data_IF_546725629371
#
_entry.id   IF_546725629371
#
_cell.length_a   1.000
_cell.length_b   1.000
_cell.length_c   1.000
_cell.angle_alpha   90.00
_cell.angle_beta   90.00
_cell.angle_gamma   90.00
#
_symmetry.space_group_name_H-M   'P 1'
#
loop_
_entity.id
_entity.type
_entity.pdbx_description
1 polymer ?
#
# COMPACT_ATOMS: atom_id res chain seq x y z
N UNK A 1 1.43 -22.30 5.64
CA UNK A 1 0.75 -21.23 6.44
C UNK A 1 1.48 -20.00 6.03
N UNK A 2 0.27 -19.44 5.41
CA UNK A 2 0.54 -17.52 4.83
C UNK A 2 0.62 -17.04 5.61
N UNK A 3 2.22 -15.86 5.92
CA UNK A 3 1.96 -15.07 7.02
C UNK A 3 0.92 -13.37 7.00
N UNK A 4 0.64 -12.79 7.33
CA UNK A 4 0.09 -11.68 7.50
C UNK A 4 1.17 -10.79 7.08
N UNK A 5 2.50 -10.77 7.14
CA UNK A 5 3.28 -9.90 6.72
C UNK A 5 3.84 -10.39 5.09
N UNK A 6 3.63 -11.33 4.76
CA UNK A 6 3.74 -11.91 3.37
C UNK A 6 2.20 -10.67 2.83
N UNK A 7 1.48 -11.42 2.73
CA UNK A 7 0.00 -10.49 2.40
C UNK A 7 0.42 -9.00 2.35
N UNK A 8 0.66 -8.06 3.26
CA UNK A 8 0.94 -6.52 2.73
C UNK A 8 2.03 -5.99 1.88
N UNK A 9 3.11 -6.92 1.80
CA UNK A 9 4.14 -7.08 1.03
C UNK A 9 3.20 -7.32 -0.57
N UNK A 10 2.83 -8.45 -0.82
CA UNK A 10 2.50 -8.68 -2.10
C UNK A 10 1.41 -7.42 -2.55
N UNK A 11 0.73 -7.04 -1.47
CA UNK A 11 -0.46 -6.25 -1.77
C UNK A 11 -0.52 -4.56 -1.01
N UNK A 12 1.06 -4.37 -1.22
CA UNK A 12 0.73 -2.64 -0.81
C UNK A 12 0.59 -1.75 -0.97
N UNK A 13 -0.53 -1.27 -1.37
CA UNK A 13 -1.14 -0.52 -1.76
C UNK A 13 -2.65 -0.33 -1.24
N UNK A 14 -3.07 -1.80 -0.79
CA UNK A 14 -4.21 -2.26 0.12
C UNK A 14 -4.65 -1.65 1.44
N UNK A 15 -5.70 -1.54 1.77
CA UNK A 15 -6.33 -0.92 3.11
C UNK A 15 -6.09 -1.90 3.75
N UNK A 16 -6.00 -2.10 5.35
CA UNK A 16 -6.45 -2.61 6.33
C UNK A 16 -7.13 -3.41 6.31
N UNK A 17 -8.61 -2.76 5.74
CA UNK A 17 -9.80 -3.55 5.98
C UNK A 17 -9.73 -4.63 4.69
N UNK A 18 -9.10 -4.24 3.50
CA UNK A 18 -8.94 -5.30 2.02
C UNK A 18 -7.77 -6.36 2.64
N UNK A 19 -6.64 -6.27 3.26
CA UNK A 19 -5.99 -6.73 3.86
C UNK A 19 -6.42 -8.35 4.63
N UNK A 20 -7.63 -7.53 5.49
CA UNK A 20 -8.20 -8.59 6.38
C UNK A 20 -9.39 -9.37 5.66
N UNK A 21 -9.83 -8.76 4.72
CA UNK A 21 -10.52 -9.16 3.76
C UNK A 21 -9.97 -10.50 3.11
N UNK A 22 -9.08 -9.99 2.92
CA UNK A 22 -7.96 -11.25 1.94
C UNK A 22 -7.44 -12.40 2.71
N UNK A 23 -7.09 -11.94 4.07
CA UNK A 23 -6.55 -12.70 4.83
C UNK A 23 -7.63 -13.65 5.21
N UNK A 24 -8.40 -13.67 5.22
CA UNK A 24 -9.89 -14.49 5.23
C UNK A 24 -9.83 -15.30 4.26
N UNK A 25 -10.25 -14.74 3.41
CA UNK A 25 -10.60 -15.27 2.14
C UNK A 25 -9.41 -16.79 1.84
N UNK A 26 -7.79 -16.28 2.16
CA UNK A 26 -6.79 -16.99 2.12
C UNK A 26 -6.63 -18.16 3.18
N UNK A 27 -7.08 -18.23 4.40
CA UNK A 27 -7.14 -19.05 5.58
C UNK A 27 -8.36 -19.57 6.45
N UNK A 28 -9.21 -18.74 6.09
CA UNK A 28 -10.33 -18.86 6.42
C UNK A 28 -10.85 -18.33 7.86
N UNK A 29 -9.30 -17.28 8.83
CA UNK A 29 -9.21 -16.79 10.24
C UNK A 29 -9.62 -14.83 9.64
N UNK A 30 -10.69 -14.94 10.31
CA UNK A 30 -11.17 -13.50 10.60
C UNK A 30 -10.04 -12.64 11.22
N UNK A 31 -9.86 -11.53 11.10
CA UNK A 31 -8.86 -10.70 11.93
C UNK A 31 -9.72 -9.57 11.87
N UNK A 32 -9.41 -8.65 12.92
CA UNK A 32 -10.34 -7.38 12.87
C UNK A 32 -9.21 -6.39 12.36
N UNK A 33 -9.60 -5.49 11.68
CA UNK A 33 -9.04 -4.07 11.30
C UNK A 33 -7.82 -3.46 11.87
N UNK A 34 -8.02 -3.69 13.48
CA UNK A 34 -7.28 -3.26 14.02
C UNK A 34 -6.25 -4.50 14.97
N UNK A 35 -6.76 -5.59 14.33
CA UNK A 35 -5.36 -6.41 14.80
C UNK A 35 -4.24 -6.68 13.33
N UNK A 36 -5.08 -6.18 11.99
CA UNK A 36 -3.97 -6.05 11.17
C UNK A 36 -3.32 -4.89 11.35
N UNK A 37 -3.69 -3.42 11.76
CA UNK A 37 -2.89 -2.26 12.33
C UNK A 37 -2.03 -2.52 12.74
N UNK A 38 -2.06 -3.57 13.90
CA UNK A 38 -1.15 -3.67 15.09
C UNK A 38 -0.08 -4.68 14.63
N UNK A 39 -0.24 -6.02 13.97
CA UNK A 39 0.74 -6.31 12.97
C UNK A 39 1.78 -5.64 12.49
N UNK A 40 0.97 -5.27 11.35
CA UNK A 40 1.49 -3.76 10.23
C UNK A 40 2.74 -2.87 11.30
N UNK A 41 2.09 -2.45 12.20
CA UNK A 41 2.86 -1.62 12.93
C UNK A 41 4.43 -2.68 13.74
N UNK A 42 3.94 -3.74 14.24
CA UNK A 42 4.79 -4.06 14.93
C UNK A 42 6.24 -4.70 13.50
N UNK A 43 5.41 -4.99 12.75
CA UNK A 43 6.21 -5.74 11.29
C UNK A 43 7.14 -4.55 11.05
N UNK A 44 6.99 -2.97 11.62
CA UNK A 44 7.43 -2.03 10.99
C UNK A 44 7.32 -2.24 9.43
N UNK A 45 6.27 -2.76 9.17
CA UNK A 45 5.73 -2.10 7.47
C UNK A 45 4.92 -0.89 7.73
N UNK A 46 5.25 0.30 7.44
CA UNK A 46 5.20 1.43 7.36
C UNK A 46 5.49 1.90 5.96
N UNK A 47 5.21 2.12 5.53
CA UNK A 47 6.08 2.76 3.79
C UNK A 47 5.63 4.05 3.87
N UNK A 48 6.63 5.07 3.82
CA UNK A 48 6.31 6.10 3.75
C UNK A 48 6.04 6.10 1.99
N UNK A 49 4.63 6.72 1.44
CA UNK A 49 4.62 7.45 -0.34
C UNK A 49 5.90 7.89 -0.57
N UNK A 50 6.67 7.58 -1.19
CA UNK A 50 8.26 8.37 -1.86
C UNK A 50 6.96 8.97 -3.04
N UNK A 51 6.93 9.92 -3.07
CA UNK A 51 6.32 10.80 -4.08
C UNK A 51 7.10 11.58 -5.04
N UNK A 52 8.14 10.51 -4.94
CA UNK A 52 9.49 11.01 -6.31
C UNK A 52 8.74 10.66 -7.85
N UNK A 53 8.14 11.36 -8.44
CA UNK A 53 7.55 10.88 -9.84
C UNK A 53 9.20 10.08 -10.48
N UNK A 54 8.88 9.03 -11.07
CA UNK A 54 9.70 8.70 -12.15
C UNK A 54 10.17 9.86 -13.09
N UNK A 55 11.73 9.73 -13.73
CA UNK A 55 11.99 10.46 -14.54
C UNK A 55 11.55 11.23 -15.53
N UNK A 56 10.83 10.49 -16.42
CA UNK A 56 9.42 10.18 -17.32
C UNK A 56 8.52 11.07 -16.85
N UNK A 57 8.42 10.89 -15.33
CA UNK A 57 6.42 11.75 -14.85
C UNK A 57 7.21 13.25 -14.57
N UNK A 58 8.63 13.29 -14.10
CA UNK A 58 8.80 14.64 -14.05
C UNK A 58 8.79 15.73 -15.59
N UNK A 59 9.58 14.93 -16.46
CA UNK A 59 9.36 15.71 -17.74
C UNK A 59 7.76 15.79 -18.05
N UNK A 60 6.53 14.97 -17.78
CA UNK A 60 5.31 15.25 -18.19
C UNK A 60 4.99 16.08 -18.02
N UNK A 61 4.84 16.55 -16.30
CA UNK A 61 4.60 17.17 -15.33
C UNK A 61 4.97 18.83 -15.63
N UNK A 62 6.34 18.70 -15.64
CA UNK A 62 7.19 19.99 -16.33
C UNK A 62 6.34 20.32 -17.95
N UNK A 63 5.93 19.68 -18.78
CA UNK A 63 5.60 20.07 -20.14
C UNK A 63 3.92 20.60 -20.07
N UNK A 64 3.04 19.77 -18.91
CA UNK A 64 1.97 20.09 -18.88
C UNK A 64 1.63 21.58 -17.79
N UNK A 65 2.67 21.46 -16.90
CA UNK A 65 2.76 23.04 -16.37
C UNK A 65 2.98 23.83 -17.04
N UNK A 66 4.03 24.00 -17.93
CA UNK A 66 4.36 25.10 -18.94
C UNK A 66 2.94 25.21 -20.00
N UNK A 67 2.00 24.55 -19.89
CA UNK A 67 0.47 24.49 -21.24
C UNK A 67 -0.36 25.18 -20.35
N UNK A 68 0.03 24.82 -19.05
CA UNK A 68 -1.27 25.41 -18.77
C UNK A 68 -1.05 27.08 -17.85
N UNK A 69 0.67 27.67 -18.25
CA UNK A 69 0.97 28.85 -17.86
C UNK A 69 0.97 29.63 -18.99
N UNK A 70 0.81 29.07 -20.18
CA UNK A 70 0.63 29.97 -21.46
C UNK A 70 -1.12 29.93 -21.76
#
# INVERSE_FOLDING_TARGET
MIALGDLIEENNDATLAELSKLFLERTGILLSVATVARIAERLRITRKKTLHPTGKEIDRLQKLRREYKG
#
